data_IF_741147898885
#
_entry.id   IF_741147898885
#
_cell.length_a   1.000
_cell.length_b   1.000
_cell.length_c   1.000
_cell.angle_alpha   90.00
_cell.angle_beta   90.00
_cell.angle_gamma   90.00
#
_symmetry.space_group_name_H-M   'P 1'
#
loop_
_entity.id
_entity.type
_entity.pdbx_description
1 polymer ?
#
# COMPACT_ATOMS: atom_id res chain seq x y z
N UNK A 1 19.70 11.46 17.85
CA UNK A 1 18.14 10.97 18.36
C UNK A 1 17.18 12.23 17.71
N UNK A 2 16.81 11.23 16.31
CA UNK A 2 15.39 12.53 15.85
C UNK A 2 14.36 12.34 16.45
N UNK A 3 13.62 13.74 16.08
CA UNK A 3 12.29 14.22 16.87
C UNK A 3 11.26 13.23 16.35
N UNK A 4 11.25 12.54 15.84
CA UNK A 4 10.47 10.83 15.15
C UNK A 4 10.80 10.40 15.98
N UNK A 5 11.02 9.65 17.24
CA UNK A 5 11.54 8.62 18.12
C UNK A 5 10.41 8.57 19.53
N UNK A 6 9.98 9.85 19.47
CA UNK A 6 8.97 9.83 21.01
C UNK A 6 7.24 10.49 20.63
N UNK A 7 6.89 10.49 19.27
CA UNK A 7 5.56 10.75 18.51
C UNK A 7 4.56 10.25 17.45
N UNK A 8 5.36 8.77 17.72
CA UNK A 8 4.97 7.61 16.77
C UNK A 8 3.92 6.55 17.58
N UNK A 9 2.78 5.71 17.37
CA UNK A 9 1.61 5.30 17.70
C UNK A 9 2.26 4.22 17.76
N UNK A 10 1.17 3.25 18.69
CA UNK A 10 1.87 1.63 18.89
C UNK A 10 1.77 0.63 17.42
N UNK A 11 1.03 0.88 16.74
CA UNK A 11 0.60 0.82 15.28
C UNK A 11 2.16 0.79 14.46
N UNK A 12 2.37 2.18 14.21
CA UNK A 12 3.34 2.60 13.84
C UNK A 12 4.83 1.77 14.12
N UNK A 13 5.30 2.11 15.33
CA UNK A 13 6.18 1.48 15.85
C UNK A 13 5.82 -0.38 15.85
N UNK A 14 5.33 -0.77 15.60
CA UNK A 14 4.81 -2.17 15.02
C UNK A 14 5.79 -2.45 13.90
N UNK A 15 4.89 -1.77 13.02
CA UNK A 15 5.12 -1.55 11.22
C UNK A 15 6.87 -1.10 11.18
N UNK A 16 7.20 -0.33 11.69
CA UNK A 16 8.55 0.16 11.63
C UNK A 16 9.61 -1.07 12.29
N UNK A 17 9.75 -1.88 13.67
CA UNK A 17 9.97 -2.80 14.07
C UNK A 17 10.24 -3.91 13.08
N UNK A 18 8.97 -4.26 12.88
CA UNK A 18 9.02 -5.58 11.17
C UNK A 18 9.62 -5.42 10.08
N UNK A 19 9.31 -4.35 9.28
CA UNK A 19 9.99 -3.52 8.19
C UNK A 19 11.50 -3.57 8.29
N UNK A 20 12.14 -3.32 9.30
CA UNK A 20 13.41 -2.94 10.06
C UNK A 20 13.91 -4.47 9.78
N UNK A 21 13.01 -5.44 10.43
CA UNK A 21 13.73 -6.58 10.55
C UNK A 21 13.51 -7.60 9.41
N UNK A 22 12.83 -7.33 8.50
CA UNK A 22 12.52 -8.01 6.96
C UNK A 22 13.10 -7.02 5.95
N UNK A 23 13.98 -5.82 6.25
CA UNK A 23 14.58 -5.49 4.67
C UNK A 23 15.32 -6.01 4.06
N UNK A 24 16.09 -6.69 4.31
CA UNK A 24 16.96 -7.26 3.47
C UNK A 24 16.12 -8.19 2.62
N UNK A 25 14.70 -8.78 3.03
CA UNK A 25 14.12 -10.13 2.25
C UNK A 25 13.05 -9.09 0.73
N UNK A 26 12.83 -7.37 1.24
CA UNK A 26 12.39 -6.74 0.33
C UNK A 26 13.23 -6.49 -0.84
N UNK A 27 14.32 -6.58 -0.59
CA UNK A 27 15.76 -6.08 -1.56
C UNK A 27 16.41 -7.27 -2.16
N UNK A 28 15.78 -8.62 -2.09
CA UNK A 28 16.16 -10.09 -2.69
C UNK A 28 14.78 -10.43 -3.25
N UNK A 29 13.67 -10.26 -3.72
CA UNK A 29 12.74 -10.70 -4.31
C UNK A 29 11.70 -9.93 -4.79
N UNK A 30 11.01 -10.10 -5.88
CA UNK A 30 11.10 -9.72 -7.59
C UNK A 30 9.32 -9.05 -7.27
N UNK A 31 8.71 -8.89 -6.66
CA UNK A 31 7.28 -9.08 -6.20
C UNK A 31 6.93 -7.40 -6.54
N UNK A 32 7.29 -6.47 -5.66
CA UNK A 32 7.43 -4.88 -5.99
C UNK A 32 7.83 -4.33 -6.97
N UNK A 33 9.13 -5.35 -7.38
CA UNK A 33 9.36 -4.92 -8.81
C UNK A 33 8.33 -5.22 -10.38
N UNK A 34 7.62 -6.05 -9.93
CA UNK A 34 6.54 -6.04 -10.82
C UNK A 34 5.57 -4.64 -10.98
N UNK A 35 5.54 -4.19 -12.23
CA UNK A 35 5.05 -2.90 -11.86
C UNK A 35 3.52 -2.67 -12.50
N UNK A 36 3.32 -3.70 -13.06
CA UNK A 36 1.85 -4.23 -14.02
C UNK A 36 1.06 -3.82 -13.33
N UNK A 37 0.46 -3.69 -11.93
CA UNK A 37 -0.65 -2.88 -11.68
C UNK A 37 -0.61 -1.22 -11.69
N UNK A 38 1.46 -0.85 -11.50
CA UNK A 38 0.83 1.04 -11.75
C UNK A 38 0.96 0.61 -13.47
N UNK A 39 1.46 0.47 -14.19
CA UNK A 39 0.94 0.23 -15.77
C UNK A 39 -0.46 0.64 -15.56
N UNK A 40 -1.28 -0.52 -15.40
CA UNK A 40 -2.58 -0.98 -15.79
C UNK A 40 -3.26 0.48 -14.61
N UNK A 41 -2.82 0.93 -13.70
CA UNK A 41 -3.24 2.21 -13.34
C UNK A 41 -3.45 3.17 -13.99
N UNK A 42 -2.40 3.72 -14.06
CA UNK A 42 -2.13 4.76 -15.26
C UNK A 42 -2.04 4.79 -17.27
N UNK A 43 -2.40 3.05 -17.53
CA UNK A 43 -2.76 3.40 -18.46
C UNK A 43 -3.44 4.50 -19.40
N UNK A 44 -4.69 5.20 -18.66
CA UNK A 44 -5.20 6.16 -19.72
C UNK A 44 -4.81 7.04 -18.70
N UNK A 45 -4.08 7.37 -18.16
CA UNK A 45 -3.74 8.61 -17.21
C UNK A 45 -2.67 9.16 -17.22
N UNK A 46 -2.62 10.37 -18.31
CA UNK A 46 -1.53 10.86 -18.55
C UNK A 46 -0.62 11.86 -17.11
N UNK A 47 0.55 10.66 -17.26
CA UNK A 47 1.86 11.64 -15.92
C UNK A 47 2.42 12.57 -16.88
N UNK A 48 2.53 13.71 -16.22
CA UNK A 48 3.03 14.55 -16.93
C UNK A 48 4.41 14.77 -16.69
N UNK A 49 5.64 15.20 -17.58
CA UNK A 49 6.75 15.55 -16.82
C UNK A 49 6.48 16.67 -15.80
N UNK A 50 7.19 16.66 -14.81
CA UNK A 50 7.60 17.90 -13.35
C UNK A 50 6.41 17.53 -12.21
N UNK A 51 5.39 17.07 -12.98
CA UNK A 51 4.03 16.89 -11.81
C UNK A 51 4.88 16.06 -10.85
N UNK A 52 4.62 17.15 -9.59
CA UNK A 52 5.10 16.56 -8.26
C UNK A 52 4.29 15.36 -7.28
N UNK A 53 5.47 14.07 -7.37
CA UNK A 53 4.59 13.10 -6.88
C UNK A 53 5.09 12.77 -5.59
N UNK A 54 4.49 12.31 -4.65
CA UNK A 54 4.75 11.97 -3.21
C UNK A 54 4.39 10.37 -3.43
N UNK A 55 5.46 9.59 -2.65
CA UNK A 55 5.21 8.00 -2.99
C UNK A 55 5.26 7.66 -1.55
N UNK A 56 3.92 7.29 -0.81
CA UNK A 56 3.77 7.42 0.81
C UNK A 56 4.26 5.84 0.91
N UNK A 57 4.94 5.44 2.42
CA UNK A 57 5.33 4.31 2.87
C UNK A 57 6.27 3.26 1.25
N UNK A 58 6.89 4.34 0.44
CA UNK A 58 7.88 3.74 -0.14
C UNK A 58 8.62 2.33 -0.14
N UNK A 59 8.74 1.68 0.78
CA UNK A 59 9.87 0.75 1.08
C UNK A 59 11.17 0.94 0.47
N UNK A 60 11.47 -0.29 -0.69
CA UNK A 60 12.56 -0.09 -1.31
C UNK A 60 12.54 0.60 -2.53
N UNK A 61 11.49 1.52 -2.72
CA UNK A 61 11.52 2.88 -3.78
C UNK A 61 10.93 2.42 -4.95
N UNK A 62 10.36 1.22 -5.04
CA UNK A 62 9.50 0.70 -6.80
C UNK A 62 8.23 1.73 -7.23
N UNK A 63 8.04 2.09 -6.52
CA UNK A 63 6.48 3.22 -6.82
C UNK A 63 7.24 4.95 -7.18
N UNK A 64 8.05 5.02 -6.45
CA UNK A 64 9.25 6.09 -6.44
C UNK A 64 10.00 6.07 -8.09
N UNK A 65 10.37 4.72 -8.33
CA UNK A 65 11.30 4.73 -9.64
C UNK A 65 10.59 4.81 -10.46
N UNK A 66 9.19 3.51 -10.67
CA UNK A 66 8.18 3.84 -11.78
C UNK A 66 7.87 5.28 -12.21
N UNK A 67 7.80 6.23 -10.89
CA UNK A 67 7.21 7.64 -11.09
C UNK A 67 8.41 8.43 -11.70
N UNK A 68 9.68 8.31 -11.29
CA UNK A 68 11.14 8.63 -11.97
C UNK A 68 11.05 9.07 -13.10
N UNK A 69 10.91 7.70 -13.66
CA UNK A 69 11.24 7.47 -14.97
C UNK A 69 10.14 7.91 -16.00
N UNK A 70 8.68 8.03 -15.65
CA UNK A 70 8.15 9.06 -16.30
C UNK A 70 7.94 10.22 -15.97
N UNK A 71 9.11 10.76 -15.65
CA UNK A 71 10.23 11.99 -15.57
C UNK A 71 9.45 12.84 -14.49
N UNK A 72 8.39 12.43 -13.34
CA UNK A 72 8.37 13.16 -12.11
C UNK A 72 8.95 13.47 -11.18
N UNK A 73 8.71 14.73 -10.68
CA UNK A 73 9.28 15.18 -9.33
C UNK A 73 8.72 14.34 -8.25
N UNK A 74 9.71 13.02 -7.38
CA UNK A 74 9.65 12.36 -6.71
C UNK A 74 9.96 12.48 -5.70
N UNK A 75 8.86 13.12 -4.48
CA UNK A 75 9.12 12.74 -2.82
C UNK A 75 8.61 11.60 -2.39
N UNK A 76 9.64 10.53 -1.79
CA UNK A 76 9.49 9.39 -1.35
C UNK A 76 9.59 9.18 0.12
N UNK A 77 8.55 8.31 0.64
CA UNK A 77 8.44 8.79 2.42
C UNK A 77 8.24 7.06 2.66
N UNK A 78 9.42 6.86 4.35
CA UNK A 78 8.65 5.46 5.10
C UNK A 78 8.65 6.21 6.24
N UNK A 79 8.15 5.17 6.83
CA UNK A 79 8.45 5.27 8.77
C UNK A 79 9.94 4.32 8.81
N UNK A 80 10.06 3.54 8.25
CA UNK A 80 11.40 2.90 8.33
C UNK A 80 12.32 3.35 7.74
N UNK A 81 13.54 3.56 8.58
CA UNK A 81 15.13 4.04 7.65
C UNK A 81 15.91 3.17 6.90
N UNK A 82 15.91 1.75 7.32
CA UNK A 82 16.53 0.97 6.94
C UNK A 82 15.81 0.77 4.72
N UNK A 83 14.61 1.04 4.72
CA UNK A 83 13.66 0.56 3.92
C UNK A 83 14.34 1.93 3.17
N UNK A 84 14.34 3.06 3.73
CA UNK A 84 14.68 4.05 3.01
C UNK A 84 16.33 4.24 2.29
N UNK A 85 17.43 3.72 3.74
CA UNK A 85 18.65 3.50 3.23
C UNK A 85 18.46 2.43 1.87
N UNK A 86 18.00 1.31 1.50
CA UNK A 86 17.97 0.37 0.63
C UNK A 86 17.51 1.32 -0.77
N UNK A 87 16.28 1.86 -0.73
CA UNK A 87 15.96 2.90 -1.72
C UNK A 87 17.05 3.79 -2.45
N UNK A 88 17.46 4.63 -0.96
CA UNK A 88 18.42 5.57 -1.65
C UNK A 88 19.63 4.89 -2.46
N UNK A 89 20.45 3.31 -2.23
CA UNK A 89 21.21 3.03 -2.99
C UNK A 89 20.66 2.55 -4.23
N UNK A 90 19.48 2.06 -4.20
CA UNK A 90 18.97 1.58 -5.67
C UNK A 90 19.12 2.99 -6.45
N UNK A 91 18.60 4.14 -6.20
CA UNK A 91 18.28 5.52 -6.98
C UNK A 91 19.67 5.97 -6.91
N UNK A 92 20.59 5.78 -6.36
CA UNK A 92 21.81 6.27 -6.71
C UNK A 92 22.36 5.21 -7.85
N UNK A 93 22.58 4.17 -7.91
CA UNK A 93 22.74 2.57 -8.89
C UNK A 93 22.00 2.97 -10.42
N UNK A 94 21.03 3.47 -9.94
CA UNK A 94 20.37 3.30 -11.24
C UNK A 94 19.95 5.60 -11.96
N UNK A 95 20.57 6.33 -11.23
CA UNK A 95 20.80 7.81 -11.20
C UNK A 95 19.82 8.01 -11.61
N UNK A 96 18.75 8.09 -10.58
CA UNK A 96 17.23 8.72 -10.13
C UNK A 96 17.36 9.77 -9.34
N UNK A 97 16.68 10.92 -9.56
CA UNK A 97 16.82 12.38 -8.55
C UNK A 97 15.61 11.84 -7.95
N UNK A 98 15.69 11.77 -6.11
CA UNK A 98 14.37 11.02 -6.16
C UNK A 98 14.76 11.96 -4.32
N UNK A 99 14.33 12.24 -3.74
CA UNK A 99 13.64 12.92 -2.09
C UNK A 99 13.45 12.04 -1.38
N UNK A 100 13.82 11.34 -0.52
CA UNK A 100 13.91 10.35 0.72
C UNK A 100 13.26 11.02 1.57
N UNK A 101 12.26 10.62 2.44
CA UNK A 101 12.14 11.67 3.71
C UNK A 101 11.54 10.57 4.52
N UNK A 102 12.10 10.65 5.88
CA UNK A 102 11.50 10.05 7.19
C UNK A 102 10.56 10.30 7.91
N UNK A 103 8.87 9.94 7.57
CA UNK A 103 8.04 10.33 8.51
C UNK A 103 6.28 8.95 8.17
N UNK A 104 5.55 9.40 8.98
CA UNK A 104 4.61 8.71 9.10
C UNK A 104 4.16 8.98 7.68
N UNK A 105 2.53 8.54 7.56
CA UNK A 105 1.45 7.96 6.55
C UNK A 105 0.50 9.42 6.89
N UNK A 106 0.04 9.33 8.25
CA UNK A 106 -1.04 9.35 9.18
C UNK A 106 -0.41 11.23 9.25
N UNK A 107 0.81 11.99 9.10
CA UNK A 107 0.74 13.28 9.55
C UNK A 107 2.13 13.63 9.09
N UNK A 108 1.52 14.02 7.60
CA UNK A 108 2.70 14.18 6.62
C UNK A 108 3.04 16.13 6.84
N UNK A 109 4.45 15.92 6.69
CA UNK A 109 4.89 17.70 7.01
C UNK A 109 5.02 18.27 5.86
N UNK A 110 4.15 18.50 4.91
CA UNK A 110 4.26 19.04 4.06
C UNK A 110 2.83 20.19 3.99
N UNK A 111 3.14 21.14 3.35
CA UNK A 111 2.00 22.05 3.14
C UNK A 111 0.66 21.68 2.34
N UNK A 112 0.00 22.43 2.30
CA UNK A 112 -1.46 21.77 1.38
C UNK A 112 -1.18 22.42 0.42
N UNK A 113 -1.63 21.22 -0.38
CA UNK A 113 -1.88 21.88 -2.04
C UNK A 113 -0.18 21.67 -1.89
N UNK A 114 0.52 20.63 -2.45
CA UNK A 114 1.82 20.47 -2.40
C UNK A 114 2.34 19.43 -3.19
N UNK A 115 1.44 19.13 -3.83
CA UNK A 115 1.72 17.71 -4.75
C UNK A 115 0.72 17.26 -5.91
N UNK A 116 0.71 16.97 -6.72
CA UNK A 116 -0.23 16.73 -8.36
C UNK A 116 -0.36 15.22 -8.16
N UNK A 117 -0.05 14.35 -7.11
CA UNK A 117 0.25 12.55 -7.14
C UNK A 117 0.53 11.83 -5.92
N UNK A 118 -0.16 11.80 -5.52
CA UNK A 118 -0.42 10.70 -4.16
C UNK A 118 -0.40 9.57 -4.30
N UNK A 119 0.76 8.53 -4.11
CA UNK A 119 0.56 7.38 -4.54
C UNK A 119 1.14 6.35 -2.81
N UNK A 120 0.28 5.27 -2.69
CA UNK A 120 0.46 3.94 -2.36
C UNK A 120 0.19 3.05 -2.26
N UNK A 121 1.23 1.86 -2.05
CA UNK A 121 1.09 1.29 -2.64
C UNK A 121 1.49 -0.04 -1.60
N UNK A 122 0.52 -1.19 -1.32
CA UNK A 122 0.86 -2.32 -0.71
C UNK A 122 1.34 -2.01 0.71
N UNK A 123 0.67 -0.92 1.29
CA UNK A 123 1.19 -0.21 2.89
C UNK A 123 -0.48 0.21 3.43
N UNK A 124 -1.29 0.36 3.19
CA UNK A 124 -2.60 1.22 3.46
C UNK A 124 -3.18 -0.11 4.76
N UNK A 125 -2.72 -1.11 4.47
CA UNK A 125 -3.28 -1.78 5.60
C UNK A 125 -2.53 -2.14 6.77
N UNK A 126 -1.67 -1.73 7.04
CA UNK A 126 -0.65 -1.44 8.13
C UNK A 126 -0.95 0.10 8.85
N UNK A 127 -1.42 0.76 8.35
CA UNK A 127 -1.64 2.18 8.94
C UNK A 127 -2.64 1.77 9.98
N UNK A 128 -2.12 2.75 11.45
CA UNK A 128 -3.33 2.80 12.51
C UNK A 128 -4.64 3.37 12.29
N UNK A 129 -4.52 4.66 11.08
CA UNK A 129 -5.29 5.37 10.96
C UNK A 129 -5.74 5.55 9.52
N UNK A 130 -6.35 4.86 8.88
CA UNK A 130 -6.29 4.94 7.61
C UNK A 130 -7.02 5.85 7.17
N UNK A 131 -8.27 6.57 7.70
CA UNK A 131 -8.70 7.77 7.75
C UNK A 131 -8.37 9.08 7.94
N UNK A 132 -7.33 8.75 8.86
CA UNK A 132 -6.03 9.87 9.07
C UNK A 132 -5.28 10.08 7.62
N UNK A 133 -4.25 9.32 6.70
CA UNK A 133 -4.17 8.86 5.67
C UNK A 133 -4.92 9.76 4.98
N UNK A 134 -5.50 9.17 4.42
CA UNK A 134 -6.41 9.87 2.96
C UNK A 134 -6.74 11.13 3.22
N UNK A 135 -7.00 11.42 4.59
CA UNK A 135 -7.29 12.85 4.85
C UNK A 135 -5.94 13.81 4.82
N UNK A 136 -4.94 13.37 5.22
CA UNK A 136 -3.88 13.84 4.51
C UNK A 136 -2.82 13.88 3.50
N UNK A 137 -3.69 12.82 2.54
CA UNK A 137 -3.04 12.74 1.35
C UNK A 137 -3.89 13.64 0.35
N UNK A 138 -5.41 13.43 0.97
CA UNK A 138 -6.62 14.89 0.60
C UNK A 138 -5.75 16.48 0.51
N UNK A 139 -4.94 16.57 1.86
CA UNK A 139 -4.65 17.67 2.22
C UNK A 139 -3.31 18.20 1.42
N UNK A 140 -2.14 17.51 1.17
CA UNK A 140 -1.20 17.85 0.73
C UNK A 140 -1.14 17.61 -1.12
N UNK A 141 -2.39 17.14 -1.69
CA UNK A 141 -2.64 17.29 -3.10
C UNK A 141 -3.34 18.53 -3.60
N UNK A 142 -2.54 19.28 -4.67
CA UNK A 142 -3.21 20.32 -5.03
C UNK A 142 -4.86 19.78 -6.05
N UNK A 143 -5.41 20.70 -5.94
CA UNK A 143 -6.86 21.05 -6.80
C UNK A 143 -6.55 20.14 -8.25
N UNK A 144 -7.71 18.93 -8.53
CA UNK A 144 -7.34 18.38 -9.62
C UNK A 144 -6.23 17.27 -9.58
N UNK A 145 -5.56 17.27 -8.38
CA UNK A 145 -4.44 16.43 -8.08
C UNK A 145 -4.75 14.36 -7.68
N UNK A 146 -4.12 13.86 -8.21
CA UNK A 146 -4.70 12.70 -7.74
C UNK A 146 -4.24 11.83 -6.64
N UNK A 147 -5.34 10.97 -6.32
CA UNK A 147 -5.04 10.62 -5.16
C UNK A 147 -4.66 8.53 -5.80
N UNK A 148 -3.75 7.98 -5.33
CA UNK A 148 -3.77 6.49 -6.19
C UNK A 148 -3.10 5.63 -4.96
N UNK A 149 -4.37 4.44 -4.63
CA UNK A 149 -4.40 3.25 -3.86
C UNK A 149 -3.87 2.04 -4.51
N UNK A 150 -2.82 1.67 -4.14
CA UNK A 150 -2.71 0.03 -4.70
C UNK A 150 -2.75 -1.01 -3.36
N UNK A 151 -4.03 -1.64 -2.98
CA UNK A 151 -3.58 -2.54 -1.76
C UNK A 151 -4.19 -4.09 -1.88
N UNK A 152 -4.20 -4.66 -0.97
CA UNK A 152 -5.02 -5.98 -0.85
C UNK A 152 -6.56 -5.56 -0.84
N UNK A 153 -7.20 -6.81 -1.35
CA UNK A 153 -9.01 -6.65 -0.80
C UNK A 153 -9.62 -7.78 -1.54
N UNK A 154 -10.77 -7.70 -0.95
CA UNK A 154 -11.67 -9.16 -1.91
C UNK A 154 -12.90 -8.14 -2.35
N UNK A 155 -14.35 -8.93 -2.98
CA UNK A 155 -15.05 -8.45 -3.38
C UNK A 155 -16.01 -7.22 -2.56
N UNK A 156 -16.49 -6.75 -2.44
CA UNK A 156 -17.42 -6.23 -1.75
C UNK A 156 -18.67 -7.16 -1.22
N UNK A 157 -19.11 -7.05 0.10
CA UNK A 157 -20.09 -8.18 0.50
C UNK A 157 -19.54 -9.87 0.82
N UNK A 158 -17.90 -9.91 -0.14
CA UNK A 158 -17.51 -11.43 0.34
C UNK A 158 -16.59 -11.25 1.70
N UNK A 159 -17.25 -10.96 3.13
CA UNK A 159 -16.76 -11.15 4.13
C UNK A 159 -16.12 -12.24 4.28
N UNK A 160 -16.98 -13.57 4.43
CA UNK A 160 -16.15 -14.28 4.79
C UNK A 160 -14.99 -14.86 4.39
N UNK A 161 -14.33 -14.28 2.94
CA UNK A 161 -13.42 -14.20 2.00
C UNK A 161 -12.37 -13.24 2.91
N UNK A 162 -13.00 -12.63 3.39
CA UNK A 162 -12.17 -10.60 3.59
C UNK A 162 -11.48 -11.95 5.42
N UNK A 163 -12.50 -12.09 5.96
CA UNK A 163 -12.15 -12.76 7.48
C UNK A 163 -11.37 -13.45 7.16
N UNK A 164 -11.02 -14.27 6.50
CA UNK A 164 -10.17 -15.82 6.32
C UNK A 164 -9.07 -15.04 5.58
N UNK A 165 -8.86 -13.84 5.17
CA UNK A 165 -7.51 -12.99 4.31
C UNK A 165 -6.97 -12.60 5.66
N UNK A 166 -7.74 -11.67 6.24
CA UNK A 166 -7.00 -10.87 7.67
C UNK A 166 -6.65 -11.52 8.38
N UNK A 167 -7.08 -13.33 9.29
CA UNK A 167 -6.92 -13.74 9.70
C UNK A 167 -5.24 -14.55 9.41
N UNK A 168 -5.15 -14.88 8.11
CA UNK A 168 -3.84 -15.08 7.43
C UNK A 168 -2.74 -14.35 7.34
N UNK A 169 -3.52 -12.90 7.22
CA UNK A 169 -2.06 -11.85 6.83
C UNK A 169 -1.75 -11.83 8.36
N UNK A 170 -2.95 -11.54 9.34
CA UNK A 170 -2.32 -11.03 10.58
C UNK A 170 -1.39 -12.52 11.29
N UNK A 171 -1.54 -14.17 11.12
CA UNK A 171 -0.34 -15.18 11.11
C UNK A 171 0.77 -14.63 10.28
N UNK A 172 0.66 -14.24 9.25
CA UNK A 172 1.77 -14.03 8.57
C UNK A 172 3.06 -12.93 8.74
N UNK A 173 2.03 -11.55 9.22
CA UNK A 173 2.88 -10.72 9.52
C UNK A 173 1.94 -9.73 10.47
N UNK A 174 2.81 -9.56 11.75
CA UNK A 174 2.51 -9.58 12.97
C UNK A 174 1.79 -7.77 12.80
N UNK A 175 2.43 -7.04 11.96
CA UNK A 175 2.14 -5.40 11.42
C UNK A 175 0.77 -4.85 10.78
N UNK A 176 -0.18 -6.38 10.32
CA UNK A 176 -1.05 -6.03 9.74
C UNK A 176 -2.24 -5.56 10.19
N UNK A 177 -2.56 -4.49 10.05
CA UNK A 177 -3.53 -3.85 10.82
C UNK A 177 -4.68 -4.35 10.31
N UNK A 178 -5.29 -4.31 8.78
CA UNK A 178 -6.15 -4.25 7.69
C UNK A 178 -6.50 -3.88 6.61
N UNK A 179 -6.98 -5.02 5.92
CA UNK A 179 -7.24 -4.52 4.72
C UNK A 179 -8.94 -3.63 4.46
N UNK A 180 -9.35 -2.98 3.63
CA UNK A 180 -10.76 -2.06 3.17
C UNK A 180 -11.18 -2.98 2.27
N UNK A 181 -12.59 -3.01 2.05
CA UNK A 181 -13.66 -3.16 0.78
C UNK A 181 -12.94 -1.27 0.06
N UNK A 182 -13.33 -1.92 -1.30
CA UNK A 182 -13.39 -1.21 -2.41
C UNK A 182 -14.48 -0.37 -1.89
N UNK A 183 -15.34 -0.32 -1.32
CA UNK A 183 -16.79 0.77 -1.02
C UNK A 183 -16.35 1.37 0.15
N UNK A 184 -15.16 0.70 1.08
CA UNK A 184 -14.47 1.47 2.73
C UNK A 184 -13.90 2.90 1.61
N UNK A 185 -13.18 2.38 1.05
CA UNK A 185 -11.84 3.14 0.45
C UNK A 185 -12.47 4.32 -0.54
N UNK A 186 -13.25 4.00 -1.11
CA UNK A 186 -13.87 5.42 -1.80
C UNK A 186 -14.78 5.93 -0.74
N UNK A 187 -15.44 5.50 0.53
CA UNK A 187 -16.15 6.37 1.23
C UNK A 187 -14.79 7.25 1.87
N UNK A 188 -13.93 7.33 2.52
CA UNK A 188 -12.76 7.71 3.12
C UNK A 188 -12.29 8.65 2.09
N UNK A 189 -12.21 8.17 0.75
CA UNK A 189 -12.22 9.67 -0.06
C UNK A 189 -13.10 10.70 -0.32
N UNK A 190 -14.34 10.18 -0.12
CA UNK A 190 -15.03 11.24 -0.62
C UNK A 190 -15.31 11.91 0.73
N UNK A 191 -14.91 11.50 2.33
CA UNK A 191 -15.53 12.16 3.53
C UNK A 191 -13.48 12.85 3.03
N UNK A 192 -12.95 12.51 2.66
CA UNK A 192 -11.61 13.52 2.54
C UNK A 192 -11.65 14.53 1.78
N UNK A 193 -12.68 14.53 1.01
CA UNK A 193 -13.09 15.74 -0.55
C UNK A 193 -12.39 14.99 -1.91
N UNK A 194 -12.02 13.76 -2.15
CA UNK A 194 -11.07 13.25 -2.80
C UNK A 194 -12.70 12.44 -3.42
N UNK A 195 -12.69 12.43 -5.21
CA UNK A 195 -13.60 11.75 -6.07
C UNK A 195 -13.33 10.58 -6.29
N UNK A 196 -13.89 9.51 -6.05
CA UNK A 196 -13.15 8.34 -6.77
C UNK A 196 -13.34 8.11 -8.31
N UNK A 197 -12.28 7.98 -9.42
CA UNK A 197 -12.46 8.18 -10.66
C UNK A 197 -12.48 6.68 -11.65
N UNK A 198 -11.65 6.34 -10.66
CA UNK A 198 -10.61 4.63 -11.35
C UNK A 198 -11.01 3.45 -10.08
N UNK A 199 -11.12 2.76 -10.66
CA UNK A 199 -11.25 1.09 -9.49
C UNK A 199 -10.94 0.01 -10.46
N UNK A 200 -9.76 -0.98 -10.19
CA UNK A 200 -9.31 -2.01 -10.76
C UNK A 200 -9.21 -3.02 -10.13
N UNK A 201 -9.45 -4.11 -10.20
CA UNK A 201 -9.31 -5.51 -9.47
C UNK A 201 -8.59 -6.04 -10.26
N UNK A 202 -7.30 -6.42 -10.10
CA UNK A 202 -6.22 -7.12 -10.30
C UNK A 202 -5.80 -8.57 -9.73
N UNK A 203 -6.11 -9.50 -10.36
CA UNK A 203 -5.99 -10.64 -9.68
C UNK A 203 -4.49 -11.05 -9.62
N UNK A 204 -3.72 -11.60 -8.67
CA UNK A 204 -2.28 -11.55 -8.93
C UNK A 204 -2.30 -12.89 -7.58
N UNK A 205 -1.81 -13.96 -8.61
CA UNK A 205 -1.41 -15.63 -8.59
C UNK A 205 -0.13 -15.36 -6.91
N UNK A 206 -0.40 -15.86 -6.34
CA UNK A 206 0.86 -15.67 -5.27
C UNK A 206 1.74 -16.78 -5.78
N UNK A 207 3.04 -16.92 -6.16
CA UNK A 207 3.97 -16.95 -6.90
C UNK A 207 5.17 -18.33 -5.80
N UNK A 208 5.37 -17.55 -4.79
CA UNK A 208 6.81 -18.42 -3.63
C UNK A 208 5.90 -17.89 -2.45
N UNK A 209 5.08 -19.12 -1.83
CA UNK A 209 4.82 -19.49 -0.68
C UNK A 209 5.83 -18.99 0.42
N UNK A 210 7.00 -20.10 0.33
CA UNK A 210 8.28 -19.61 1.21
C UNK A 210 8.71 -18.01 1.48
N UNK A 211 8.89 -17.60 0.02
CA UNK A 211 9.42 -15.97 -0.09
C UNK A 211 8.16 -15.24 0.81
N UNK A 212 6.94 -15.79 0.53
CA UNK A 212 5.70 -14.88 0.99
C UNK A 212 5.82 -14.78 2.41
N UNK A 213 6.14 -16.40 3.29
CA UNK A 213 6.02 -16.46 4.90
C UNK A 213 7.87 -15.66 5.34
N UNK A 214 8.78 -16.10 4.48
CA UNK A 214 10.34 -15.07 4.82
C UNK A 214 9.98 -13.50 5.30
N UNK A 215 9.55 -13.17 4.15
CA UNK A 215 9.05 -11.90 4.23
C UNK A 215 8.27 -10.85 5.00
N UNK A 216 6.91 -11.78 5.73
CA UNK A 216 6.57 -11.84 6.57
C UNK A 216 6.85 -11.88 8.00
N UNK A 217 8.30 -12.50 8.33
CA UNK A 217 8.89 -13.11 9.23
C UNK A 217 8.23 -14.31 9.85
N UNK A 218 7.21 -14.79 9.21
CA UNK A 218 6.07 -16.00 9.71
C UNK A 218 6.54 -17.09 10.31
N UNK A 219 6.33 -17.34 11.91
CA UNK A 219 7.44 -18.49 12.38
C UNK A 219 6.70 -20.24 11.97
N UNK A 220 7.03 -20.80 12.29
CA UNK A 220 6.90 -22.37 11.69
C UNK A 220 5.26 -23.08 12.45
N UNK A 221 5.24 -22.50 13.66
CA UNK A 221 3.60 -22.39 14.14
C UNK A 221 2.58 -21.78 13.83
N UNK A 222 2.64 -20.24 13.03
CA UNK A 222 2.07 -19.68 12.25
C UNK A 222 2.15 -20.11 10.91
N UNK A 223 2.78 -20.94 10.10
CA UNK A 223 2.60 -21.42 8.82
C UNK A 223 1.94 -22.56 8.87
N UNK A 224 2.07 -23.56 9.81
CA UNK A 224 1.04 -24.59 10.30
C UNK A 224 -0.36 -24.52 10.54
N UNK A 225 -0.38 -23.12 11.05
CA UNK A 225 -1.69 -22.49 11.15
C UNK A 225 -2.57 -22.21 9.79
N UNK A 226 -1.84 -21.46 9.15
CA UNK A 226 -1.82 -20.97 7.74
C UNK A 226 -2.13 -22.05 6.73
N UNK A 227 -1.52 -23.10 6.90
CA UNK A 227 -1.99 -24.54 5.75
C UNK A 227 -2.91 -25.03 6.81
N UNK A 228 -3.14 -25.28 7.79
CA UNK A 228 -4.62 -25.75 8.40
C UNK A 228 -5.53 -24.73 7.84
N UNK A 229 -5.87 -23.22 7.41
CA UNK A 229 -6.76 -22.36 6.85
C UNK A 229 -7.11 -23.00 5.51
N UNK A 230 -5.79 -22.92 5.03
CA UNK A 230 -6.24 -23.25 3.34
C UNK A 230 -6.89 -24.38 3.21
N UNK A 231 -6.16 -26.24 4.09
CA UNK A 231 -7.34 -26.71 3.77
C UNK A 231 -8.73 -26.59 4.06
N UNK A 232 -8.88 -25.91 4.97
CA UNK A 232 -10.33 -25.79 6.00
C UNK A 232 -11.09 -25.00 5.37
N UNK A 233 -10.70 -24.39 4.41
CA UNK A 233 -11.22 -23.34 3.95
C UNK A 233 -12.58 -23.65 2.82
N UNK A 234 -13.78 -22.40 3.48
CA UNK A 234 -15.05 -22.83 2.75
C UNK A 234 -15.55 -22.35 1.35
N UNK A 235 -16.38 -23.07 0.77
CA UNK A 235 -15.83 -23.08 -0.84
C UNK A 235 -16.26 -22.24 -1.32
N UNK A 236 -17.11 -20.65 -0.43
CA UNK A 236 -17.09 -19.52 -0.68
C UNK A 236 -15.31 -18.82 -0.98
N UNK A 237 -14.75 -18.93 0.24
CA UNK A 237 -13.68 -18.49 0.11
C UNK A 237 -13.10 -19.07 -1.07
N UNK A 238 -12.90 -20.37 -1.40
CA UNK A 238 -11.97 -21.07 -1.94
C UNK A 238 -12.47 -20.34 -3.49
N UNK A 239 -13.27 -20.16 -3.78
CA UNK A 239 -14.03 -19.63 -5.03
C UNK A 239 -13.67 -18.17 -5.44
N UNK A 240 -13.35 -17.35 -4.24
CA UNK A 240 -13.14 -15.68 -4.42
C UNK A 240 -11.36 -15.86 -4.26
N UNK A 241 -11.09 -16.93 -3.91
CA UNK A 241 -9.85 -16.29 -3.33
C UNK A 241 -8.78 -17.24 -4.64
N UNK A 242 -9.82 -18.55 -5.00
CA UNK A 242 -9.07 -19.14 -6.03
C UNK A 242 -7.76 -20.34 -5.16
N UNK A 243 -7.99 -20.69 -4.04
CA UNK A 243 -7.55 -21.08 -2.94
C UNK A 243 -7.26 -22.92 -3.59
N UNK A 244 -5.97 -23.46 -3.78
CA UNK A 244 -5.98 -24.31 -4.14
C UNK A 244 -4.26 -25.22 -3.69
N UNK A 245 -3.90 -26.03 -4.50
CA UNK A 245 -2.65 -26.52 -4.08
C UNK A 245 -1.77 -26.81 -5.48
N UNK A 246 -0.96 -26.46 -5.70
CA UNK A 246 0.26 -26.88 -6.77
C UNK A 246 1.53 -27.75 -6.33
N UNK A 247 2.44 -28.86 -6.66
CA UNK A 247 3.32 -28.63 -6.54
C UNK A 247 3.18 -29.35 -4.95
N UNK A 248 2.48 -29.85 -4.21
CA UNK A 248 2.31 -29.93 -2.72
C UNK A 248 1.98 -28.93 -1.97
N UNK A 249 2.27 -27.60 -2.53
CA UNK A 249 2.29 -26.14 -2.32
C UNK A 249 1.06 -25.70 -2.03
N UNK A 250 0.66 -25.19 -0.91
CA UNK A 250 -0.62 -23.54 -1.15
C UNK A 250 -0.85 -22.79 -2.24
N UNK A 251 -1.44 -22.61 -3.18
CA UNK A 251 -1.76 -21.33 -3.55
C UNK A 251 -3.25 -20.88 -3.50
N UNK A 252 -3.09 -19.86 -3.76
CA UNK A 252 -4.33 -18.26 -3.80
C UNK A 252 -4.10 -17.40 -4.34
N UNK A 253 -5.32 -16.57 -4.77
CA UNK A 253 -5.11 -15.19 -5.61
C UNK A 253 -5.21 -14.26 -4.79
N UNK A 254 -4.53 -13.33 -4.80
CA UNK A 254 -4.85 -12.07 -4.43
C UNK A 254 -5.17 -10.98 -5.58
N UNK A 255 -6.61 -10.27 -4.62
CA UNK A 255 -6.95 -9.30 -5.44
C UNK A 255 -6.66 -7.94 -5.21
N UNK A 256 -5.65 -7.18 -6.22
CA UNK A 256 -5.67 -6.11 -5.58
C UNK A 256 -6.45 -4.84 -6.06
N UNK A 257 -7.25 -3.99 -5.38
CA UNK A 257 -7.32 -3.13 -5.85
C UNK A 257 -6.99 -1.66 -6.20
N UNK A 258 -6.75 -1.44 -7.22
CA UNK A 258 -6.18 -0.20 -7.50
C UNK A 258 -7.26 0.80 -8.02
N UNK A 259 -7.33 1.98 -6.56
CA UNK A 259 -8.38 3.08 -6.53
C UNK A 259 -7.98 4.34 -7.02
N UNK A 260 -8.26 4.84 -8.04
CA UNK A 260 -7.56 6.58 -8.07
C UNK A 260 -9.14 7.42 -7.67
N UNK A 261 -8.78 8.48 -7.13
CA UNK A 261 -9.80 9.55 -6.82
C UNK A 261 -8.68 10.63 -7.05
N UNK A 262 -9.54 11.77 -7.42
CA UNK A 262 -9.50 12.92 -7.93
C UNK A 262 -9.59 14.12 -6.79
N UNK A 263 -8.84 15.30 -6.44
CA UNK A 263 -8.99 15.84 -5.32
C UNK A 263 -10.08 16.83 -5.89
N UNK A 264 -11.58 16.84 -5.68
CA UNK A 264 -12.40 17.97 -5.93
C UNK A 264 -12.58 19.42 -4.90
N UNK A 265 -12.76 20.17 -5.28
CA UNK A 265 -13.23 21.15 -4.55
C UNK A 265 -14.14 20.63 -3.06
N UNK A 266 -13.72 21.30 -2.10
CA UNK A 266 -14.72 21.19 -1.23
C UNK A 266 -16.06 21.59 -1.42
N UNK A 267 -17.40 20.61 -1.13
CA UNK A 267 -18.64 21.12 -1.68
C UNK A 267 -18.89 22.30 -0.81
N UNK A 268 -19.58 23.57 -1.57
CA UNK A 268 -19.77 24.85 -1.25
C UNK A 268 -20.41 24.46 0.29
N UNK A 269 -19.98 25.12 1.40
CA UNK A 269 -20.56 24.42 3.11
C UNK A 269 -22.08 25.51 2.58
N UNK A 270 -22.78 24.27 2.34
CA UNK A 270 -24.41 25.58 2.73
C UNK A 270 -24.63 26.31 4.13
N UNK A 271 -24.22 27.28 3.36
CA UNK A 271 -24.87 28.70 4.22
C UNK A 271 -25.57 28.04 5.38
N UNK A 272 -25.11 27.83 6.56
CA UNK A 272 -25.79 27.89 7.54
C UNK A 272 -26.49 29.57 7.85
N UNK A 273 -27.58 29.59 7.13
CA UNK A 273 -28.26 30.61 8.08
C UNK A 273 -29.14 30.62 9.38
#
# INVERSE_FOLDING_TARGET
>A
MSKIENNITESQKRSRSHFSSCASYYQKGHILKNTEDLEKTFEDIKLQKGMKALDIATGNGYTAFFLAEHGLDVTACDITETMLEGARKTAIEKNYDIKFVLHSAEKLPYPNESFDLVCCRYAAHHFGDQKAFVRESARVLKKDGLFVLIDGTVPNGASEAYEWLDRVEKLRDYSHVGYRFESEWKEYCREAGLEPVKSLFIPFKQDDIEWYFRSGGTSVENQQAIYKMVKEASERVKKVLKIGWEDGKPVWWWIKLALVARKTLPAPKENSE
#
